data_IF_260603038945
#
_entry.id   IF_260603038945
#
_cell.length_a   1.000
_cell.length_b   1.000
_cell.length_c   1.000
_cell.angle_alpha   90.00
_cell.angle_beta   90.00
_cell.angle_gamma   90.00
#
_symmetry.space_group_name_H-M   'P 1'
#
loop_
_entity.id
_entity.type
_entity.pdbx_description
1 polymer ?
#
# COMPACT_ATOMS: atom_id res chain seq x y z
N UNK A 1 -11.58 1.72 -9.78
CA UNK A 1 -10.12 1.46 -9.74
C UNK A 1 -9.84 2.87 -9.02
N UNK A 2 -9.19 3.01 -7.78
CA UNK A 2 -8.59 4.27 -7.56
C UNK A 2 -7.32 4.27 -7.81
N UNK A 3 -7.10 5.69 -8.41
CA UNK A 3 -5.56 6.45 -9.15
C UNK A 3 -4.75 6.93 -7.85
N UNK A 4 -3.67 7.01 -7.80
CA UNK A 4 -2.58 7.87 -7.67
C UNK A 4 -3.27 9.09 -7.13
N UNK A 5 -4.03 10.00 -8.30
CA UNK A 5 -4.27 11.32 -7.47
C UNK A 5 -5.35 10.87 -6.34
N UNK A 6 -6.05 10.11 -6.61
CA UNK A 6 -7.28 9.94 -5.46
C UNK A 6 -6.62 9.84 -4.61
N UNK A 7 -5.66 8.81 -4.32
CA UNK A 7 -5.42 8.28 -3.07
C UNK A 7 -4.16 9.14 -2.33
N UNK A 8 -3.38 9.82 -3.43
CA UNK A 8 -2.33 10.61 -2.85
C UNK A 8 -2.35 12.09 -2.78
N UNK A 9 -2.59 13.11 -4.28
CA UNK A 9 -2.14 14.01 -4.50
C UNK A 9 -3.60 14.87 -4.26
N UNK A 10 -4.73 14.42 -4.15
CA UNK A 10 -5.99 14.99 -3.78
C UNK A 10 -6.19 14.51 -2.00
N UNK A 11 -5.27 14.74 -1.30
CA UNK A 11 -4.93 14.41 -0.27
C UNK A 11 -4.63 14.52 0.97
N UNK A 12 -2.92 15.18 0.05
CA UNK A 12 -2.17 15.71 0.63
C UNK A 12 -1.00 16.77 -0.27
N UNK A 13 -0.62 17.86 0.34
CA UNK A 13 0.38 18.96 -0.62
C UNK A 13 1.68 18.28 -0.84
N UNK A 14 1.77 18.59 -1.74
CA UNK A 14 3.60 18.07 -2.63
C UNK A 14 4.17 19.62 -2.66
N UNK A 15 4.89 19.54 -2.02
CA UNK A 15 5.85 20.83 -1.81
C UNK A 15 6.94 20.88 -3.00
N UNK A 16 6.82 19.83 -3.58
CA UNK A 16 8.26 19.98 -5.03
C UNK A 16 8.67 18.27 -5.42
N UNK A 17 9.27 18.58 -6.43
CA UNK A 17 9.63 17.28 -6.91
C UNK A 17 10.42 15.96 -5.94
N UNK A 18 10.98 16.65 -5.04
CA UNK A 18 11.86 15.49 -4.39
C UNK A 18 10.64 14.51 -3.75
N UNK A 19 9.66 15.27 -2.79
CA UNK A 19 8.32 15.02 -2.14
C UNK A 19 7.74 14.46 -2.87
N UNK A 20 7.38 14.80 -4.70
CA UNK A 20 6.39 14.02 -5.02
C UNK A 20 7.06 12.42 -5.32
N UNK A 21 8.50 12.73 -5.81
CA UNK A 21 9.17 11.14 -5.82
C UNK A 21 8.88 9.98 -4.50
N UNK A 22 9.50 10.83 -3.59
CA UNK A 22 9.22 9.77 -2.39
C UNK A 22 7.56 9.13 -1.97
N UNK A 23 7.02 10.09 -2.55
CA UNK A 23 5.21 10.03 -2.29
C UNK A 23 4.78 8.48 -3.24
N UNK A 24 5.52 9.25 -4.77
CA UNK A 24 5.13 7.82 -5.87
C UNK A 24 5.79 6.70 -5.17
N UNK A 25 7.21 6.69 -4.81
CA UNK A 25 8.02 5.61 -4.46
C UNK A 25 7.03 4.60 -3.51
N UNK A 26 6.93 5.74 -1.99
CA UNK A 26 5.97 4.76 -1.27
C UNK A 26 4.39 4.18 -2.07
N UNK A 27 3.74 5.20 -2.65
CA UNK A 27 2.78 4.61 -3.43
C UNK A 27 3.01 3.51 -3.99
N UNK A 28 4.25 3.16 -5.07
CA UNK A 28 4.57 1.73 -5.94
C UNK A 28 4.74 0.65 -5.02
N UNK A 29 5.58 1.15 -3.91
CA UNK A 29 6.00 -0.06 -3.24
C UNK A 29 4.37 -0.87 -2.83
N UNK A 30 3.38 -0.05 -1.95
CA UNK A 30 2.01 -0.27 -1.47
C UNK A 30 1.15 -0.51 -2.81
N UNK A 31 1.14 -0.16 -3.55
CA UNK A 31 0.50 -0.80 -5.26
C UNK A 31 1.03 -2.55 -5.60
N UNK A 32 2.21 -2.13 -5.49
CA UNK A 32 2.67 -3.68 -5.76
C UNK A 32 2.79 -5.24 -4.66
N UNK A 33 3.19 -4.38 -3.23
CA UNK A 33 3.40 -5.40 -2.43
C UNK A 33 2.00 -5.50 -1.10
N UNK A 34 0.91 -4.69 -1.50
CA UNK A 34 -0.05 -4.41 -0.44
C UNK A 34 -1.90 -4.16 -0.89
N UNK A 35 -1.46 -3.56 -1.83
CA UNK A 35 -3.07 -3.77 -2.25
C UNK A 35 -3.95 -4.41 -3.26
N UNK A 36 -4.89 -4.82 -2.70
CA UNK A 36 -5.50 -5.74 -3.09
C UNK A 36 -6.27 -5.76 -4.45
N UNK A 37 -5.96 -7.20 -5.68
CA UNK A 37 -6.34 -6.59 -6.35
C UNK A 37 -7.39 -7.46 -7.36
N UNK A 38 -8.93 -7.09 -7.56
CA UNK A 38 -9.79 -8.09 -7.57
C UNK A 38 -9.52 -9.25 -8.41
N UNK A 39 -8.94 -9.03 -9.95
CA UNK A 39 -8.27 -9.97 -10.58
C UNK A 39 -7.45 -10.72 -10.16
N UNK A 40 -6.56 -10.42 -9.23
CA UNK A 40 -5.58 -11.49 -8.78
C UNK A 40 -6.39 -12.15 -7.52
N UNK A 41 -7.41 -12.60 -7.89
CA UNK A 41 -8.09 -13.18 -6.02
C UNK A 41 -7.81 -11.92 -5.03
N UNK A 42 -8.20 -10.85 -5.03
CA UNK A 42 -7.29 -9.58 -3.62
C UNK A 42 -5.91 -9.82 -3.35
N UNK A 43 -5.06 -11.23 -4.19
CA UNK A 43 -3.27 -10.66 -4.14
C UNK A 43 -2.82 -9.14 -4.47
N UNK A 44 -2.11 -8.65 -3.70
CA UNK A 44 -0.77 -8.02 -4.95
C UNK A 44 0.28 -8.16 -5.71
N UNK A 45 0.53 -7.43 -6.59
CA UNK A 45 1.08 -7.66 -7.66
C UNK A 45 2.56 -8.92 -7.37
N UNK A 46 3.16 -8.19 -6.31
CA UNK A 46 4.63 -8.73 -5.84
C UNK A 46 4.08 -10.37 -4.55
N UNK A 47 2.86 -10.77 -4.25
CA UNK A 47 2.65 -11.35 -3.66
C UNK A 47 3.13 -12.76 -4.23
N UNK A 48 3.61 -13.48 -3.61
CA UNK A 48 4.38 -14.89 -4.36
C UNK A 48 2.92 -16.05 -4.00
N UNK A 49 2.50 -16.56 -4.75
CA UNK A 49 1.42 -17.83 -4.78
C UNK A 49 1.78 -18.65 -3.92
N UNK A 50 2.98 -19.04 -3.30
CA UNK A 50 3.31 -20.22 -3.00
C UNK A 50 3.39 -19.46 -1.39
N UNK A 51 3.41 -18.42 -1.02
CA UNK A 51 3.52 -17.80 0.41
C UNK A 51 2.16 -18.01 1.49
N UNK A 52 1.75 -19.48 2.05
CA UNK A 52 0.38 -19.36 3.02
C UNK A 52 0.60 -18.05 3.78
N UNK A 53 -0.38 -17.34 3.64
CA UNK A 53 0.07 -16.21 4.87
C UNK A 53 -0.75 -16.19 6.04
N UNK A 54 -0.14 -17.11 7.42
CA UNK A 54 -0.88 -17.18 8.51
C UNK A 54 -2.19 -16.34 8.91
N UNK A 55 -3.11 -16.87 9.49
CA UNK A 55 -4.00 -16.06 10.28
C UNK A 55 -4.08 -16.19 11.56
N UNK A 56 -2.81 -16.29 12.06
CA UNK A 56 -2.87 -16.24 13.30
C UNK A 56 -1.78 -15.21 13.28
N UNK A 57 -2.28 -14.55 15.08
CA UNK A 57 -1.29 -13.33 15.53
C UNK A 57 -2.00 -12.41 15.40
N UNK A 58 -1.63 -11.02 16.16
CA UNK A 58 -2.03 -9.99 16.68
C UNK A 58 -2.31 -9.26 15.04
N UNK A 59 -3.35 -8.75 14.58
CA UNK A 59 -3.22 -7.49 13.34
C UNK A 59 -2.37 -6.28 14.22
N UNK A 60 -1.55 -5.74 12.80
CA UNK A 60 -0.34 -4.73 13.41
C UNK A 60 -1.19 -3.53 12.71
N UNK A 61 -1.56 -2.18 12.59
CA UNK A 61 -1.64 -0.99 11.47
C UNK A 61 -0.24 -0.35 11.54
N UNK A 62 0.27 -0.52 9.75
CA UNK A 62 1.13 0.39 9.79
C UNK A 62 0.69 1.75 8.81
N UNK A 63 0.99 2.97 8.93
CA UNK A 63 0.40 4.24 8.32
C UNK A 63 1.56 4.15 7.43
N UNK A 64 1.16 4.44 5.39
CA UNK A 64 1.87 4.54 4.99
C UNK A 64 0.79 6.31 3.81
N UNK A 65 2.03 6.92 3.10
CA UNK A 65 1.62 8.20 2.61
C UNK A 65 1.88 8.95 3.65
N UNK A 66 2.63 9.32 4.26
CA UNK A 66 2.07 10.76 5.58
C UNK A 66 1.13 10.10 6.29
N UNK A 67 0.78 8.72 6.42
CA UNK A 67 -1.04 8.66 7.37
C UNK A 67 -2.45 8.50 6.82
N UNK A 68 -2.18 8.67 5.19
CA UNK A 68 -3.00 8.96 4.66
C UNK A 68 -4.07 7.39 4.14
N UNK A 69 -3.34 6.56 4.53
CA UNK A 69 -3.78 5.12 4.20
C UNK A 69 -2.91 4.25 5.45
N UNK A 70 -3.62 3.47 5.42
CA UNK A 70 -3.85 2.28 6.67
C UNK A 70 -3.52 1.03 6.43
N UNK A 71 -2.29 0.41 6.09
CA UNK A 71 -2.27 -1.01 6.02
C UNK A 71 -2.09 -2.02 7.12
N UNK A 72 -2.81 -3.22 6.86
CA UNK A 72 -3.38 -4.05 8.03
C UNK A 72 -2.05 -5.26 7.65
N UNK A 73 -1.24 -5.52 8.95
CA UNK A 73 -0.87 -6.96 8.53
C UNK A 73 -0.75 -7.79 10.12
N UNK A 74 -0.65 -9.10 9.55
CA UNK A 74 -0.43 -9.76 11.68
C UNK A 74 0.94 -9.91 11.46
N UNK A 75 1.48 -10.02 12.96
CA UNK A 75 2.40 -10.00 13.49
C UNK A 75 3.30 -11.87 13.51
N UNK A 76 4.22 -12.07 12.68
CA UNK A 76 4.91 -13.05 12.98
C UNK A 76 4.91 -14.06 14.31
#
# INVERSE_FOLDING_TARGET
MRTVRAECTDRMLIYGEHHLRSVLDEYIDRYNGHRPHQARSQRPPDQDEQVVVSMEGRIERHKVLGGAINEYRRAA
#
